data_IF_575197315694
#
_entry.id   IF_575197315694
#
_cell.length_a   1.000
_cell.length_b   1.000
_cell.length_c   1.000
_cell.angle_alpha   90.00
_cell.angle_beta   90.00
_cell.angle_gamma   90.00
#
_symmetry.space_group_name_H-M   'P 1'
#
loop_
_entity.id
_entity.type
_entity.pdbx_description
1 polymer ?
#
# COMPACT_ATOMS: atom_id res chain seq x y z
N UNK A 1 2.46 -10.00 74.46
CA UNK A 1 2.49 -11.35 74.22
C UNK A 1 2.98 -10.94 72.57
N UNK A 2 3.87 -11.61 72.27
CA UNK A 2 5.10 -13.03 72.21
C UNK A 2 5.18 -13.45 71.20
N UNK A 3 6.49 -13.56 70.66
CA UNK A 3 7.36 -13.82 69.48
C UNK A 3 6.60 -15.11 69.38
N UNK A 4 6.94 -15.31 67.48
CA UNK A 4 6.85 -16.79 67.20
C UNK A 4 7.38 -16.63 65.63
N UNK A 5 9.01 -16.63 65.23
CA UNK A 5 9.36 -16.63 64.33
C UNK A 5 10.38 -18.18 64.46
N UNK A 6 9.79 -19.20 62.96
CA UNK A 6 10.93 -20.03 62.56
C UNK A 6 10.53 -20.43 61.42
N UNK A 7 11.50 -20.55 60.28
CA UNK A 7 12.47 -21.19 59.01
C UNK A 7 12.09 -22.78 59.43
N UNK A 8 12.27 -23.46 58.25
CA UNK A 8 13.39 -24.26 57.89
C UNK A 8 13.37 -25.03 57.19
N UNK A 9 13.99 -25.54 55.49
CA UNK A 9 14.85 -26.66 54.95
C UNK A 9 13.78 -27.13 54.29
N UNK A 10 13.87 -27.43 52.93
CA UNK A 10 15.20 -27.94 51.68
C UNK A 10 15.16 -29.61 52.09
N UNK A 11 15.45 -30.55 50.90
CA UNK A 11 16.33 -30.19 49.64
C UNK A 11 15.46 -31.47 49.09
N UNK A 12 15.17 -30.78 47.53
CA UNK A 12 16.60 -31.19 46.27
C UNK A 12 16.42 -32.92 46.40
N UNK A 13 16.99 -33.54 45.20
CA UNK A 13 16.87 -33.35 43.92
C UNK A 13 17.20 -34.90 42.90
N UNK A 14 16.77 -34.45 41.54
CA UNK A 14 17.52 -35.71 40.83
C UNK A 14 16.87 -36.64 39.75
N UNK A 15 16.56 -36.51 38.46
CA UNK A 15 16.84 -37.49 37.16
C UNK A 15 15.43 -38.12 36.74
N UNK A 16 15.21 -38.64 35.24
CA UNK A 16 16.47 -38.09 34.43
C UNK A 16 15.46 -38.06 33.13
N UNK A 17 16.32 -37.41 31.95
CA UNK A 17 15.61 -37.62 30.56
C UNK A 17 16.94 -38.82 29.90
N UNK A 18 16.19 -39.34 28.73
CA UNK A 18 17.07 -39.97 27.42
C UNK A 18 16.57 -39.62 26.55
N UNK A 19 17.17 -39.00 25.81
CA UNK A 19 17.77 -38.58 24.24
C UNK A 19 17.30 -40.01 23.11
N UNK A 20 17.14 -39.62 21.80
CA UNK A 20 16.36 -39.75 20.79
C UNK A 20 16.78 -40.93 19.98
N UNK A 21 15.81 -41.42 19.17
CA UNK A 21 16.13 -42.33 17.62
C UNK A 21 15.48 -43.61 17.44
N UNK A 22 14.76 -43.05 16.40
CA UNK A 22 14.74 -43.89 15.46
C UNK A 22 13.76 -43.47 13.92
N UNK A 23 14.18 -43.79 13.32
CA UNK A 23 13.65 -43.70 11.57
C UNK A 23 12.92 -44.40 10.80
N UNK A 24 11.88 -44.02 9.95
CA UNK A 24 11.25 -44.14 8.94
C UNK A 24 10.51 -45.59 8.86
N UNK A 25 9.24 -45.00 7.67
CA UNK A 25 9.55 -45.46 6.43
C UNK A 25 8.67 -44.40 5.78
N UNK A 26 9.17 -44.57 4.19
CA UNK A 26 8.28 -43.92 3.29
C UNK A 26 7.19 -44.29 2.98
N UNK A 27 6.08 -43.37 1.87
CA UNK A 27 5.08 -44.26 1.30
C UNK A 27 4.05 -42.64 1.27
N UNK A 28 3.09 -42.73 0.20
CA UNK A 28 3.02 -43.05 -1.30
C UNK A 28 3.27 -41.66 -2.04
N UNK A 29 3.63 -41.78 -3.31
CA UNK A 29 3.56 -40.77 -4.42
C UNK A 29 1.82 -40.68 -5.04
N UNK A 30 1.12 -39.98 -5.09
CA UNK A 30 -0.39 -39.48 -5.06
C UNK A 30 0.25 -39.33 -6.74
N UNK A 31 -0.11 -40.46 -7.95
CA UNK A 31 -0.06 -40.17 -9.32
C UNK A 31 -1.79 -39.35 -9.44
N UNK A 32 -1.29 -38.07 -9.89
CA UNK A 32 -2.87 -37.45 -10.39
C UNK A 32 -2.10 -37.53 -12.13
N UNK A 33 -3.51 -38.15 -12.92
CA UNK A 33 -2.97 -38.12 -14.30
C UNK A 33 -4.06 -37.27 -14.83
N UNK A 34 -2.79 -36.78 -15.96
CA UNK A 34 -3.14 -35.71 -16.59
C UNK A 34 -3.56 -36.69 -18.32
N UNK A 35 -4.75 -36.23 -18.87
CA UNK A 35 -5.16 -37.04 -20.19
C UNK A 35 -5.49 -35.70 -21.05
N UNK A 36 -4.79 -35.86 -22.19
CA UNK A 36 -5.38 -34.96 -23.64
C UNK A 36 -5.33 -33.65 -23.18
N UNK A 37 -5.02 -32.83 -24.66
CA UNK A 37 -4.63 -33.32 -26.05
C UNK A 37 -3.70 -31.95 -26.22
N UNK A 38 -3.23 -31.70 -27.14
CA UNK A 38 -3.12 -32.42 -28.49
C UNK A 38 -3.68 -31.59 -29.67
N UNK A 39 -2.49 -30.98 -30.61
CA UNK A 39 -2.40 -30.36 -32.13
C UNK A 39 -3.20 -29.35 -31.97
N UNK A 40 -2.99 -27.63 -32.95
CA UNK A 40 -1.77 -27.50 -33.59
C UNK A 40 -1.79 -25.95 -33.92
N UNK A 41 -0.79 -25.75 -34.88
CA UNK A 41 -0.38 -25.06 -36.38
C UNK A 41 -1.62 -24.06 -36.68
N UNK A 42 -1.21 -22.96 -38.13
CA UNK A 42 -0.57 -22.23 -38.36
C UNK A 42 -1.43 -21.20 -39.28
N UNK A 43 -0.37 -20.72 -39.91
CA UNK A 43 -0.89 -19.32 -40.93
C UNK A 43 -1.18 -17.87 -40.54
N UNK A 44 -1.22 -17.40 -40.76
CA UNK A 44 -0.38 -16.16 -41.84
C UNK A 44 -1.49 -15.16 -42.61
N UNK A 45 -0.68 -14.34 -42.89
CA UNK A 45 -0.70 -13.39 -44.12
C UNK A 45 -2.13 -12.39 -44.55
N UNK A 46 -2.45 -11.47 -44.42
CA UNK A 46 -1.70 -10.57 -44.92
C UNK A 46 -2.78 -9.43 -45.39
N UNK A 47 -2.55 -7.65 -45.04
CA UNK A 47 -2.79 -6.61 -46.31
C UNK A 47 -2.22 -5.36 -45.90
N UNK A 48 -1.43 -5.07 -46.99
CA UNK A 48 -0.71 -3.61 -46.68
C UNK A 48 -0.98 -2.70 -47.52
N UNK A 49 -0.69 -1.53 -47.74
CA UNK A 49 -1.02 -0.46 -47.85
C UNK A 49 -2.09 0.82 -48.22
N UNK A 50 -2.45 1.72 -48.38
CA UNK A 50 -1.91 2.63 -48.63
C UNK A 50 -1.74 4.00 -48.11
N UNK A 51 -0.88 5.15 -47.83
CA UNK A 51 -0.05 6.09 -48.58
C UNK A 51 -1.25 7.17 -49.27
N UNK A 52 -0.65 8.59 -48.60
CA UNK A 52 -0.87 9.62 -49.21
C UNK A 52 -1.81 10.35 -49.63
N UNK A 53 -1.25 11.81 -49.03
CA UNK A 53 -1.80 12.89 -49.42
C UNK A 53 -1.13 13.98 -48.46
N UNK A 54 -0.22 15.19 -49.41
CA UNK A 54 0.43 16.06 -49.29
C UNK A 54 0.60 17.17 -50.05
N UNK A 55 0.44 18.02 -49.32
CA UNK A 55 0.77 19.81 -50.03
C UNK A 55 -0.06 20.92 -50.06
N UNK A 56 0.03 22.55 -50.13
CA UNK A 56 1.44 23.09 -49.48
C UNK A 56 0.79 24.01 -48.68
N UNK A 57 2.30 24.76 -48.37
CA UNK A 57 2.19 25.92 -47.38
C UNK A 57 2.01 27.19 -47.78
N UNK A 58 1.69 27.91 -47.01
CA UNK A 58 2.53 29.80 -46.66
C UNK A 58 1.22 30.35 -47.50
N UNK A 59 1.63 32.21 -46.72
CA UNK A 59 2.52 32.56 -46.29
C UNK A 59 2.32 33.40 -44.79
N UNK A 60 3.32 33.66 -43.90
CA UNK A 60 3.62 34.30 -42.75
C UNK A 60 4.11 36.01 -43.60
N UNK A 61 3.35 37.26 -42.48
CA UNK A 61 3.68 38.42 -42.15
C UNK A 61 3.18 39.05 -41.46
N UNK A 62 3.86 40.52 -40.60
CA UNK A 62 4.37 40.30 -39.34
C UNK A 62 3.70 41.48 -38.46
N UNK A 63 3.61 41.48 -37.24
CA UNK A 63 3.88 42.50 -36.43
C UNK A 63 2.94 42.95 -35.27
N UNK A 64 2.98 42.90 -33.90
CA UNK A 64 2.57 43.34 -33.36
C UNK A 64 2.95 43.20 -31.54
N UNK A 65 3.83 44.11 -30.90
CA UNK A 65 4.50 44.17 -29.84
C UNK A 65 3.56 45.16 -29.01
N UNK A 66 2.72 44.43 -27.69
CA UNK A 66 2.13 45.25 -26.69
C UNK A 66 1.30 43.81 -25.68
N UNK A 67 1.93 44.01 -24.55
CA UNK A 67 2.16 45.38 -23.63
C UNK A 67 1.10 44.59 -22.47
N UNK A 68 1.51 43.92 -21.69
CA UNK A 68 0.56 43.37 -20.36
C UNK A 68 -0.36 43.83 -19.58
N UNK A 69 -1.26 42.91 -19.33
CA UNK A 69 -2.18 43.13 -18.30
C UNK A 69 -2.60 41.48 -18.01
N UNK A 70 -1.77 40.81 -16.76
CA UNK A 70 -2.04 39.67 -16.22
C UNK A 70 -3.15 39.56 -15.83
N UNK A 71 -4.35 39.17 -15.87
CA UNK A 71 -5.70 39.17 -15.34
C UNK A 71 -5.60 37.41 -15.18
N UNK A 72 -4.79 36.65 -14.35
CA UNK A 72 -4.95 34.79 -13.81
C UNK A 72 -5.89 34.53 -13.44
N UNK A 73 -7.04 34.85 -14.13
CA UNK A 73 -8.54 34.01 -14.36
C UNK A 73 -8.24 32.87 -15.20
N UNK A 74 -7.35 32.04 -14.54
CA UNK A 74 -7.69 30.50 -15.39
C UNK A 74 -8.79 30.09 -14.54
N UNK A 75 -9.22 29.51 -15.84
CA UNK A 75 -10.77 29.25 -15.14
C UNK A 75 -10.32 27.41 -14.74
N UNK A 76 -10.91 27.63 -13.32
CA UNK A 76 -9.94 26.75 -12.33
C UNK A 76 -11.06 25.35 -12.91
N UNK A 77 -10.75 24.00 -13.91
CA UNK A 77 -11.47 22.78 -14.35
C UNK A 77 -11.41 22.28 -12.82
N UNK A 78 -12.38 22.18 -12.40
CA UNK A 78 -12.46 21.30 -11.52
C UNK A 78 -11.60 19.83 -11.48
N UNK A 79 -10.89 19.96 -11.05
CA UNK A 79 -9.76 18.57 -10.70
C UNK A 79 -11.05 17.41 -10.78
N UNK A 80 -11.10 16.50 -11.68
CA UNK A 80 -12.06 15.44 -10.74
C UNK A 80 -11.42 14.89 -9.60
N UNK A 81 -12.41 14.88 -8.84
CA UNK A 81 -11.83 13.53 -7.11
C UNK A 81 -11.27 12.76 -7.70
N UNK A 82 -10.24 12.15 -7.34
CA UNK A 82 -9.69 10.62 -7.30
C UNK A 82 -9.78 9.84 -5.91
N UNK A 83 -10.19 8.75 -5.83
CA UNK A 83 -10.30 7.99 -4.79
C UNK A 83 -9.50 6.58 -5.29
N UNK A 84 -8.78 6.64 -4.08
CA UNK A 84 -7.70 5.42 -4.03
C UNK A 84 -7.69 4.71 -2.93
N UNK A 85 -7.97 3.36 -2.57
CA UNK A 85 -7.16 2.49 -1.48
C UNK A 85 -5.69 2.17 -1.57
N UNK A 86 -4.87 3.01 -0.61
CA UNK A 86 -3.82 3.04 -0.66
C UNK A 86 -2.93 2.24 0.51
N UNK A 87 -3.84 1.29 0.67
CA UNK A 87 -3.27 0.40 1.85
C UNK A 87 -3.58 -1.73 1.34
N UNK A 88 -3.50 -2.33 0.61
CA UNK A 88 -3.75 -3.15 0.31
C UNK A 88 -2.96 -4.82 -0.20
N UNK A 89 -3.03 -5.84 0.56
CA UNK A 89 -2.23 -7.24 0.04
C UNK A 89 -3.07 -8.15 -1.26
N UNK A 90 -2.04 -8.41 -2.28
CA UNK A 90 -2.54 -9.61 -3.19
C UNK A 90 -2.00 -10.71 -2.87
N UNK A 91 -1.86 -11.64 -3.61
CA UNK A 91 -1.45 -12.92 -3.74
C UNK A 91 -0.27 -12.81 -3.61
N UNK A 92 0.47 -11.49 -3.55
CA UNK A 92 2.18 -12.09 -3.50
C UNK A 92 2.40 -11.76 -1.96
N UNK A 93 1.98 -11.00 -1.29
CA UNK A 93 2.20 -11.14 0.11
C UNK A 93 2.19 -12.31 0.90
N UNK A 94 2.54 -12.55 1.80
CA UNK A 94 3.55 -13.57 2.51
C UNK A 94 1.94 -13.75 2.94
N UNK A 95 0.87 -13.14 3.82
CA UNK A 95 -0.27 -12.89 4.43
C UNK A 95 -1.85 -12.65 3.79
N UNK A 96 -1.31 -12.58 2.41
CA UNK A 96 -3.08 -12.60 1.89
C UNK A 96 -2.72 -13.46 0.36
N UNK A 97 -4.14 -13.94 0.11
CA UNK A 97 -4.13 -15.09 -0.86
C UNK A 97 -5.17 -14.44 -1.76
N UNK A 98 -5.44 -12.96 -1.82
CA UNK A 98 -6.73 -12.46 -2.99
C UNK A 98 -5.71 -11.66 -4.24
N UNK A 99 -6.81 -12.70 -5.18
CA UNK A 99 -6.26 -12.40 -6.86
C UNK A 99 -6.43 -10.86 -6.76
N UNK A 100 -5.44 -10.03 -7.16
CA UNK A 100 -5.59 -8.77 -7.77
C UNK A 100 -6.87 -8.29 -9.12
N UNK A 101 -7.04 -9.73 -9.84
CA UNK A 101 -8.67 -9.38 -10.46
C UNK A 101 -9.46 -9.37 -9.71
N UNK A 102 -9.52 -10.33 -8.67
CA UNK A 102 -10.88 -10.59 -7.36
C UNK A 102 -10.85 -9.63 -6.89
N UNK A 103 -10.23 -8.59 -6.53
CA UNK A 103 -10.47 -7.14 -6.32
C UNK A 103 -11.03 -6.24 -6.86
N UNK A 104 -10.56 -6.52 -8.47
CA UNK A 104 -11.38 -5.41 -9.33
C UNK A 104 -12.76 -5.96 -9.72
N UNK A 105 -12.47 -7.25 -9.63
CA UNK A 105 -13.86 -7.73 -10.31
C UNK A 105 -15.61 -7.41 -8.57
N UNK A 106 -14.99 -7.26 -7.54
CA UNK A 106 -15.60 -7.22 -6.35
C UNK A 106 -16.04 -5.45 -6.81
N UNK A 107 -14.78 -4.38 -6.55
CA UNK A 107 -14.87 -3.15 -6.55
C UNK A 107 -15.35 -2.70 -8.02
N UNK A 108 -15.61 -3.44 -8.89
CA UNK A 108 -16.75 -3.59 -10.26
C UNK A 108 -18.03 -3.45 -9.81
N UNK A 109 -18.14 -4.76 -8.91
CA UNK A 109 -19.64 -4.85 -8.86
C UNK A 109 -20.18 -4.06 -7.98
N UNK A 110 -19.04 -3.21 -6.96
CA UNK A 110 -19.65 -2.55 -5.72
C UNK A 110 -19.04 -1.18 -5.84
N UNK A 111 -19.19 -0.74 -7.19
CA UNK A 111 -19.08 0.62 -7.84
C UNK A 111 -19.82 1.81 -6.95
N UNK A 112 -21.01 1.29 -6.80
CA UNK A 112 -22.15 2.30 -6.06
C UNK A 112 -21.83 2.39 -4.36
N UNK A 113 -21.56 1.35 -3.77
CA UNK A 113 -20.99 1.29 -2.29
C UNK A 113 -20.09 2.19 -2.19
N UNK A 114 -18.55 1.53 -3.18
CA UNK A 114 -16.99 2.03 -3.14
C UNK A 114 -16.77 2.65 -4.45
N UNK A 115 -17.30 3.40 -4.59
CA UNK A 115 -16.89 4.28 -5.89
C UNK A 115 -15.30 4.81 -6.34
N UNK A 116 -14.35 3.74 -5.77
CA UNK A 116 -12.69 3.69 -5.83
C UNK A 116 -12.68 3.82 -7.85
N UNK A 117 -11.57 4.91 -7.95
CA UNK A 117 -11.01 4.98 -9.23
C UNK A 117 -10.03 4.28 -9.33
N UNK A 118 -9.19 3.15 -8.40
CA UNK A 118 -7.92 2.97 -8.21
C UNK A 118 -7.75 2.17 -6.70
N UNK A 119 -6.34 1.43 -7.29
CA UNK A 119 -5.76 0.19 -5.58
C UNK A 119 -4.44 0.98 -5.71
N UNK A 120 -3.56 0.57 -4.60
CA UNK A 120 -2.19 1.00 -4.64
C UNK A 120 -1.61 -0.01 -3.98
N UNK A 121 -1.25 -1.27 -4.43
CA UNK A 121 -0.60 -3.08 -3.82
C UNK A 121 0.62 -2.33 -3.27
N UNK A 122 0.25 -2.62 -1.62
CA UNK A 122 1.64 -2.20 -0.60
C UNK A 122 1.78 -3.88 0.03
N UNK A 123 2.72 -4.77 -1.04
CA UNK A 123 2.52 -6.33 -0.32
C UNK A 123 3.95 -5.88 1.01
N UNK A 124 3.76 -6.74 1.84
CA UNK A 124 4.78 -6.76 2.77
C UNK A 124 5.66 -7.19 2.33
N UNK A 125 7.15 -6.95 2.70
CA UNK A 125 8.51 -6.92 2.69
C UNK A 125 9.17 -7.27 1.11
N UNK A 126 8.53 -6.78 0.13
CA UNK A 126 9.00 -6.78 -1.02
C UNK A 126 8.53 -5.97 -2.12
N UNK A 127 9.07 -5.97 -3.10
CA UNK A 127 8.79 -4.99 -4.63
C UNK A 127 9.07 -5.48 -5.27
N UNK A 128 8.72 -5.63 -6.62
CA UNK A 128 8.94 -5.95 -7.91
C UNK A 128 8.69 -5.10 -8.80
N UNK A 129 9.45 -4.41 -9.54
CA UNK A 129 9.76 -2.99 -10.24
C UNK A 129 9.04 -3.77 -11.67
N UNK A 130 9.25 -4.79 -11.88
CA UNK A 130 8.77 -5.55 -13.42
C UNK A 130 7.64 -6.20 -13.42
N UNK A 131 6.83 -5.69 -12.72
CA UNK A 131 5.14 -5.91 -12.53
C UNK A 131 4.30 -5.39 -13.20
N UNK A 132 3.47 -5.94 -14.09
CA UNK A 132 2.44 -4.95 -15.12
C UNK A 132 1.56 -5.23 -14.81
N UNK A 133 0.11 -4.41 -14.46
CA UNK A 133 -0.71 -4.95 -14.22
C UNK A 133 -1.65 -4.01 -15.47
N UNK A 134 -1.10 -3.25 -16.77
CA UNK A 134 -1.70 -2.59 -17.39
C UNK A 134 -3.00 -3.29 -18.41
N UNK A 135 -2.87 -4.67 -18.54
CA UNK A 135 -3.98 -5.64 -19.02
C UNK A 135 -4.59 -5.80 -17.89
N UNK A 136 -4.96 -5.48 -16.72
CA UNK A 136 -6.09 -5.51 -15.88
C UNK A 136 -6.51 -4.13 -15.55
N UNK A 137 -5.90 -3.31 -15.96
CA UNK A 137 -6.87 -1.77 -16.06
C UNK A 137 -7.60 -1.48 -16.71
N UNK A 138 -6.60 -1.81 -18.43
CA UNK A 138 -7.45 -1.84 -19.35
C UNK A 138 -9.01 -2.43 -19.25
N UNK A 139 -9.30 -3.73 -18.70
CA UNK A 139 -10.14 -4.42 -18.49
C UNK A 139 -11.16 -4.31 -17.72
N UNK A 140 -10.78 -3.52 -16.60
CA UNK A 140 -11.46 -3.40 -15.29
C UNK A 140 -12.03 -1.81 -15.14
N UNK A 141 -10.91 -1.11 -16.18
CA UNK A 141 -11.05 0.63 -15.93
C UNK A 141 -10.35 1.16 -14.38
N UNK A 142 -9.30 0.38 -14.01
CA UNK A 142 -8.97 0.96 -12.48
C UNK A 142 -7.82 1.51 -12.97
N UNK A 143 -7.21 2.10 -12.02
CA UNK A 143 -5.49 2.70 -11.71
C UNK A 143 -5.16 1.21 -10.90
N UNK A 144 -4.13 0.79 -11.36
CA UNK A 144 -3.55 -0.16 -10.29
C UNK A 144 -1.87 0.20 -10.04
N UNK A 145 -1.54 1.10 -8.92
CA UNK A 145 -0.06 1.51 -8.13
C UNK A 145 0.57 0.34 -8.03
N UNK A 146 2.00 0.52 -7.66
CA UNK A 146 2.65 -0.72 -6.59
C UNK A 146 3.52 0.23 -5.49
N UNK A 147 3.54 0.25 -4.38
CA UNK A 147 4.09 0.35 -3.04
C UNK A 147 4.71 -0.91 -2.57
N UNK A 148 5.20 -0.63 -1.12
CA UNK A 148 5.63 -1.23 -0.44
C UNK A 148 5.42 -1.08 1.13
N UNK A 149 4.74 -2.21 2.03
CA UNK A 149 4.65 -2.34 3.58
C UNK A 149 6.03 -2.62 4.12
N UNK A 150 6.67 -1.91 4.59
CA UNK A 150 8.15 -2.19 5.34
C UNK A 150 8.20 -2.47 6.53
N UNK A 151 8.80 -3.31 7.31
CA UNK A 151 8.54 -3.18 9.29
C UNK A 151 9.80 -2.45 9.80
N UNK A 152 9.60 -1.62 10.45
CA UNK A 152 10.34 -1.04 11.47
C UNK A 152 10.72 -1.06 12.51
N UNK A 153 11.89 -0.68 13.29
CA UNK A 153 11.81 -0.70 14.86
C UNK A 153 10.46 0.57 15.69
N UNK A 154 10.13 1.20 14.51
CA UNK A 154 8.64 1.68 14.90
C UNK A 154 6.85 1.21 14.33
N UNK A 155 7.41 -0.11 13.62
CA UNK A 155 5.61 -0.46 13.54
C UNK A 155 5.80 -0.58 12.39
N UNK A 156 4.97 -0.43 11.04
CA UNK A 156 4.83 -0.18 9.85
C UNK A 156 4.93 0.56 9.07
N UNK A 157 5.46 0.85 8.03
CA UNK A 157 5.27 2.27 7.33
C UNK A 157 5.24 1.43 5.50
N UNK A 158 4.16 2.64 5.43
CA UNK A 158 3.77 2.34 3.41
C UNK A 158 5.42 3.33 2.95
N UNK A 159 5.57 2.16 1.69
CA UNK A 159 6.58 3.16 0.81
C UNK A 159 6.24 3.34 -0.45
N UNK A 160 5.33 4.48 -0.87
CA UNK A 160 5.28 4.84 -2.22
C UNK A 160 6.43 5.35 -3.16
N UNK A 161 6.22 5.35 -4.20
CA UNK A 161 7.37 5.83 -5.04
C UNK A 161 8.59 4.50 -4.95
N UNK A 162 8.54 3.36 -4.64
CA UNK A 162 10.12 3.16 -4.45
C UNK A 162 10.34 2.62 -6.05
N UNK A 163 11.94 2.70 -6.16
CA UNK A 163 12.68 2.64 -6.97
C UNK A 163 14.04 2.10 -6.66
N UNK A 164 14.83 2.22 -8.02
CA UNK A 164 16.15 1.33 -7.58
C UNK A 164 17.15 1.76 -6.79
N UNK A 165 17.16 3.33 -6.70
CA UNK A 165 17.55 3.41 -5.38
C UNK A 165 17.47 3.55 -4.02
N UNK A 166 16.17 3.70 -3.78
CA UNK A 166 15.27 2.65 -2.80
C UNK A 166 15.68 1.64 -2.23
N UNK A 167 15.84 0.75 -3.24
CA UNK A 167 16.03 -0.67 -3.05
C UNK A 167 17.20 -0.94 -2.58
N UNK A 168 18.56 -0.01 -3.68
CA UNK A 168 19.57 -0.47 -3.26
C UNK A 168 20.44 0.22 -1.26
N UNK A 169 19.37 0.97 -1.27
CA UNK A 169 19.42 1.49 -0.11
C UNK A 169 18.97 0.61 1.10
N UNK A 170 17.91 0.69 1.42
CA UNK A 170 16.91 -0.04 2.14
C UNK A 170 16.75 -1.82 1.69
N UNK A 171 16.81 -2.90 2.43
CA UNK A 171 16.74 -3.72 2.58
C UNK A 171 15.09 -4.01 2.95
N UNK A 172 14.25 -4.26 2.39
CA UNK A 172 12.44 -4.25 2.86
C UNK A 172 12.32 -5.71 3.20
N UNK A 173 13.15 -6.54 3.07
CA UNK A 173 12.97 -7.94 4.19
C UNK A 173 13.07 -7.88 5.76
N UNK A 174 14.27 -7.24 5.76
CA UNK A 174 14.60 -6.41 7.06
C UNK A 174 13.62 -6.25 8.18
N UNK A 175 13.19 -6.87 9.21
CA UNK A 175 11.99 -6.54 9.96
C UNK A 175 12.51 -5.26 11.04
N UNK A 176 13.59 -4.92 10.91
CA UNK A 176 13.43 -4.00 12.09
C UNK A 176 14.42 -2.90 11.43
N UNK A 177 14.28 -2.27 10.12
CA UNK A 177 14.67 -0.97 9.87
C UNK A 177 14.11 -0.34 10.33
N UNK A 178 15.52 0.85 10.61
CA UNK A 178 15.55 1.87 11.21
C UNK A 178 14.58 3.06 10.56
N UNK A 179 13.17 3.34 11.69
CA UNK A 179 12.01 4.04 10.95
C UNK A 179 12.72 5.11 10.67
N UNK A 180 13.72 6.21 11.29
CA UNK A 180 14.00 7.13 10.98
C UNK A 180 14.46 7.27 9.59
N UNK A 181 15.45 6.14 9.07
CA UNK A 181 16.68 6.10 8.44
C UNK A 181 15.35 5.93 6.91
N UNK A 182 14.32 4.46 6.90
CA UNK A 182 13.46 4.60 6.13
C UNK A 182 12.97 5.95 5.50
N UNK A 183 12.27 7.00 6.45
CA UNK A 183 11.41 8.12 6.12
C UNK A 183 12.65 8.91 5.49
N UNK A 184 13.83 9.62 5.88
CA UNK A 184 14.46 10.36 5.40
C UNK A 184 15.37 9.79 4.20
N UNK A 185 15.82 9.05 4.16
CA UNK A 185 16.25 7.83 2.41
C UNK A 185 15.19 7.87 1.91
N UNK A 186 14.17 7.62 2.04
CA UNK A 186 12.70 7.80 1.29
C UNK A 186 12.63 9.12 0.09
N UNK A 187 12.48 9.69 1.58
CA UNK A 187 12.01 11.49 0.75
C UNK A 187 13.53 11.75 0.17
N UNK A 188 14.47 11.63 0.48
CA UNK A 188 15.84 12.07 -0.35
C UNK A 188 16.05 11.46 -1.50
N UNK A 189 15.63 10.33 -2.26
CA UNK A 189 15.34 9.32 -3.20
C UNK A 189 13.87 9.68 -3.81
N UNK A 190 13.14 10.73 -3.22
CA UNK A 190 12.00 11.02 -4.75
C UNK A 190 10.65 10.07 -4.19
N UNK A 191 10.65 9.37 -3.38
CA UNK A 191 9.57 8.70 -2.43
C UNK A 191 8.65 9.23 -1.14
N UNK A 192 7.59 8.95 -0.72
CA UNK A 192 7.27 8.88 0.76
C UNK A 192 7.47 8.08 1.67
N UNK A 193 7.31 7.72 2.96
CA UNK A 193 7.74 6.95 4.09
C UNK A 193 6.12 7.89 4.82
N UNK A 194 5.07 6.62 4.93
CA UNK A 194 3.72 7.07 5.57
C UNK A 194 3.47 5.95 6.62
N UNK A 195 3.92 6.18 8.47
CA UNK A 195 3.11 5.08 9.29
C UNK A 195 1.68 4.55 8.73
N UNK A 196 1.44 3.37 8.40
CA UNK A 196 0.44 2.91 8.54
C UNK A 196 -0.57 2.09 10.03
N UNK A 197 -1.52 1.90 9.85
CA UNK A 197 -2.42 1.46 11.01
C UNK A 197 -2.11 2.13 12.20
N UNK A 198 -1.25 3.23 12.71
CA UNK A 198 -0.62 3.70 13.75
C UNK A 198 -0.87 3.50 15.20
N UNK A 199 -2.36 3.41 15.18
CA UNK A 199 -3.26 2.64 16.39
C UNK A 199 -3.21 1.03 17.22
N UNK A 200 -2.35 0.67 15.55
CA UNK A 200 -2.49 -0.99 16.80
C UNK A 200 -1.36 -1.27 17.69
N UNK A 201 -1.85 -2.40 18.77
CA UNK A 201 -1.13 -2.70 19.26
C UNK A 201 0.04 -3.14 19.02
N UNK A 202 1.27 -2.88 19.36
CA UNK A 202 2.98 -3.55 19.26
C UNK A 202 2.94 -3.17 17.88
N UNK A 203 2.74 -3.02 17.22
CA UNK A 203 2.88 -2.98 15.53
C UNK A 203 2.86 -1.64 14.91
N UNK A 204 2.06 -0.50 15.99
CA UNK A 204 1.69 0.80 15.36
C UNK A 204 2.56 1.65 15.95
N UNK A 205 2.81 2.70 15.51
CA UNK A 205 3.31 4.23 15.78
C UNK A 205 2.55 4.61 17.01
N UNK A 206 2.00 4.18 17.50
CA UNK A 206 1.13 5.02 18.71
C UNK A 206 2.06 3.92 19.68
N UNK A 207 2.06 3.08 20.00
CA UNK A 207 2.47 2.25 21.37
C UNK A 207 4.31 2.21 20.94
N UNK A 208 5.01 2.78 19.80
CA UNK A 208 6.26 3.20 19.82
C UNK A 208 6.99 4.00 20.16
N UNK A 209 5.82 5.36 20.36
CA UNK A 209 6.19 7.38 20.80
C UNK A 209 5.56 6.68 22.02
N UNK A 210 5.48 5.77 22.98
CA UNK A 210 5.45 6.11 24.26
C UNK A 210 6.59 5.53 24.99
N UNK A 211 7.76 5.03 24.21
CA UNK A 211 8.66 4.45 24.78
C UNK A 211 10.22 5.30 24.33
N UNK A 212 9.96 5.73 22.84
CA UNK A 212 10.73 6.24 21.73
C UNK A 212 10.73 7.73 21.41
N UNK A 213 11.52 8.44 20.98
CA UNK A 213 11.20 9.24 20.81
C UNK A 213 10.48 9.78 19.51
N UNK A 214 9.56 10.93 19.30
CA UNK A 214 8.89 11.23 17.92
C UNK A 214 9.77 10.88 16.78
N UNK A 215 9.48 10.45 15.77
CA UNK A 215 10.07 10.77 14.51
C UNK A 215 10.30 11.82 13.43
N UNK A 216 11.12 12.32 12.79
CA UNK A 216 11.76 13.43 12.36
C UNK A 216 11.19 13.26 10.77
N UNK A 217 10.38 14.44 9.90
CA UNK A 217 9.83 14.33 8.18
C UNK A 217 8.72 13.43 8.64
N UNK A 218 8.00 12.83 9.30
CA UNK A 218 6.76 12.18 9.32
C UNK A 218 5.39 13.34 9.24
N UNK A 219 5.00 13.26 8.10
CA UNK A 219 4.12 14.13 6.96
C UNK A 219 2.66 13.78 7.38
N UNK A 220 2.19 12.32 7.40
CA UNK A 220 1.05 12.06 7.41
C UNK A 220 1.30 9.98 8.01
N UNK A 221 0.09 10.16 8.57
CA UNK A 221 -0.52 8.68 8.94
C UNK A 221 -1.95 8.20 8.98
N UNK A 222 -1.78 7.05 8.55
CA UNK A 222 -3.00 6.12 8.30
C UNK A 222 -4.15 6.12 9.11
N UNK A 223 -5.13 7.29 9.06
CA UNK A 223 -6.09 8.05 10.05
C UNK A 223 -7.12 6.77 9.82
N UNK A 224 -7.67 6.12 9.09
CA UNK A 224 -8.99 5.06 8.59
C UNK A 224 -8.03 4.14 7.86
N UNK A 225 -8.14 3.17 8.69
CA UNK A 225 -7.61 1.40 8.20
C UNK A 225 -8.88 0.48 8.40
N UNK A 226 -9.41 -0.38 7.43
CA UNK A 226 -10.33 -1.20 7.04
C UNK A 226 -10.38 -2.24 8.43
N UNK A 227 -8.65 -2.47 8.65
CA UNK A 227 -8.72 -3.67 9.58
C UNK A 227 -9.02 -3.12 11.53
N UNK A 228 -9.07 -1.87 11.46
CA UNK A 228 -9.05 -1.46 12.71
C UNK A 228 -10.04 -1.52 13.79
N UNK A 229 -9.29 -2.13 15.29
CA UNK A 229 -10.41 -2.64 15.88
C UNK A 229 -10.63 -1.24 17.26
N UNK A 230 -11.32 -1.15 17.86
CA UNK A 230 -12.05 -0.12 18.87
C UNK A 230 -10.77 0.21 19.74
N UNK A 231 -10.64 1.67 19.72
CA UNK A 231 -10.07 2.34 20.45
C UNK A 231 -8.57 2.60 19.60
N UNK A 232 -8.33 1.92 18.68
CA UNK A 232 -7.27 1.99 17.58
C UNK A 232 -7.33 3.40 16.78
N UNK A 233 -8.47 3.50 16.20
CA UNK A 233 -8.91 4.98 15.78
C UNK A 233 -8.72 6.17 16.38
N UNK A 234 -9.08 5.95 17.78
CA UNK A 234 -9.58 7.26 18.93
C UNK A 234 -7.66 7.61 19.07
N UNK A 235 -6.98 6.59 18.86
CA UNK A 235 -5.56 6.56 19.36
C UNK A 235 -4.79 7.60 17.96
N UNK A 236 -5.20 6.74 16.94
CA UNK A 236 -4.69 7.48 15.81
C UNK A 236 -5.21 9.16 15.81
N UNK A 237 -6.68 9.10 16.38
CA UNK A 237 -6.86 10.82 16.46
C UNK A 237 -5.96 11.46 17.48
N UNK A 238 -6.22 11.47 18.71
CA UNK A 238 -4.99 11.94 19.53
C UNK A 238 -3.73 12.01 19.12
N UNK A 239 -3.02 11.12 18.21
CA UNK A 239 -1.76 11.54 17.65
C UNK A 239 -1.73 12.68 16.63
N UNK A 240 -2.66 12.43 15.75
CA UNK A 240 -2.75 13.62 14.57
C UNK A 240 -2.83 14.90 15.25
N UNK A 241 -3.73 14.91 16.22
CA UNK A 241 -3.86 15.95 17.02
C UNK A 241 -2.55 17.01 17.85
N UNK A 242 -1.79 15.97 17.92
CA UNK A 242 -0.40 15.67 19.51
C UNK A 242 0.54 16.22 18.48
N UNK A 243 0.68 16.01 17.14
CA UNK A 243 2.03 16.10 16.36
C UNK A 243 1.51 16.75 14.51
N UNK A 244 -0.05 17.31 14.74
CA UNK A 244 -0.47 17.95 12.82
C UNK A 244 -0.38 17.45 11.69
N UNK A 245 0.11 15.66 12.15
CA UNK A 245 -0.04 14.76 11.27
C UNK A 245 -1.17 15.32 10.01
N UNK A 246 -1.17 14.69 8.35
CA UNK A 246 -2.13 15.00 7.55
C UNK A 246 -2.63 13.16 7.88
N UNK A 247 -3.95 13.17 7.44
CA UNK A 247 -4.13 12.02 7.09
C UNK A 247 -4.91 10.69 5.99
N UNK A 248 -4.26 9.87 5.96
CA UNK A 248 -4.94 9.40 4.75
C UNK A 248 -5.58 7.77 5.23
N UNK A 249 -5.76 7.08 4.51
CA UNK A 249 -6.63 5.62 4.44
C UNK A 249 -6.63 4.90 3.28
N UNK A 250 -6.60 3.30 4.05
CA UNK A 250 -6.90 2.58 3.02
C UNK A 250 -7.32 1.25 3.91
N UNK A 251 -7.86 0.15 3.09
CA UNK A 251 -8.23 -0.91 3.41
C UNK A 251 -7.74 -2.10 4.30
N UNK A 252 -6.35 -2.18 4.06
CA UNK A 252 -5.66 -3.10 4.24
C UNK A 252 -5.71 -4.27 4.53
N UNK A 253 -6.54 -5.26 2.91
CA UNK A 253 -7.02 -5.73 2.82
C UNK A 253 -6.25 -6.63 2.14
N UNK A 254 -6.47 -7.87 3.58
CA UNK A 254 -5.96 -9.20 2.77
C UNK A 254 -6.93 -10.30 2.48
N UNK A 255 -8.39 -10.02 2.06
CA UNK A 255 -9.29 -10.53 1.68
C UNK A 255 -10.32 -10.16 0.96
N UNK A 256 -10.66 -10.45 -0.49
CA UNK A 256 -11.02 -9.97 -1.63
C UNK A 256 -12.74 -8.66 -0.87
N UNK A 257 -13.05 -9.59 -0.03
CA UNK A 257 -14.32 -8.58 0.45
C UNK A 257 -14.34 -7.27 0.96
N UNK A 258 -12.92 -7.35 1.71
CA UNK A 258 -12.47 -6.02 2.30
C UNK A 258 -12.16 -4.53 1.56
N UNK A 259 -11.71 -4.90 0.38
CA UNK A 259 -11.10 -3.87 -0.57
C UNK A 259 -11.87 -3.05 -0.66
N UNK A 260 -10.91 -1.31 -0.21
CA UNK A 260 -11.72 -0.44 -0.45
C UNK A 260 -12.88 0.17 -0.15
N UNK A 261 -13.00 -0.45 1.38
CA UNK A 261 -14.04 -0.26 2.44
C UNK A 261 -13.47 1.18 2.88
N UNK A 262 -12.04 1.33 2.96
CA UNK A 262 -11.57 2.70 4.10
C UNK A 262 -10.49 3.32 2.25
N UNK A 263 -10.49 4.95 2.31
CA UNK A 263 -9.60 4.84 1.16
C UNK A 263 -9.40 6.42 1.21
N UNK A 264 -8.57 6.88 0.68
CA UNK A 264 -8.22 8.05 0.65
C UNK A 264 -9.07 9.11 -0.71
N UNK A 265 -9.17 10.08 -0.83
CA UNK A 265 -9.48 10.87 -1.92
C UNK A 265 -9.41 12.16 -2.02
N UNK A 266 -8.54 12.07 -2.91
CA UNK A 266 -7.83 13.84 -3.57
C UNK A 266 -8.10 14.43 -4.47
N UNK A 267 -7.81 15.79 -4.40
CA UNK A 267 -8.17 17.27 -4.99
C UNK A 267 -7.89 17.11 -6.29
N UNK A 268 -6.76 16.21 -6.64
CA UNK A 268 -6.02 16.01 -8.28
C UNK A 268 -6.13 14.93 -8.58
N UNK A 269 -5.76 15.01 -10.07
CA UNK A 269 -5.96 13.80 -10.51
C UNK A 269 -4.26 13.30 -10.39
N UNK A 270 -4.32 11.67 -10.24
CA UNK A 270 -3.51 10.80 -10.17
C UNK A 270 -3.67 9.45 -11.39
N UNK A 271 -2.69 9.71 -12.06
CA UNK A 271 -2.45 8.63 -13.11
C UNK A 271 -0.83 7.66 -12.91
N UNK A 272 -0.35 8.17 -12.14
CA UNK A 272 1.27 7.81 -12.16
C UNK A 272 1.81 7.58 -10.15
N UNK A 273 2.54 6.43 -10.02
CA UNK A 273 3.17 6.77 -8.62
C UNK A 273 3.77 7.98 -8.43
N UNK A 274 4.27 9.06 -9.04
CA UNK A 274 4.99 10.16 -9.17
C UNK A 274 3.93 11.00 -8.81
N UNK A 275 2.61 11.21 -9.19
CA UNK A 275 1.74 11.88 -9.33
C UNK A 275 0.90 11.69 -7.91
N UNK A 276 1.07 10.42 -7.39
CA UNK A 276 0.51 9.58 -5.95
C UNK A 276 1.51 9.95 -4.62
N UNK A 277 2.67 10.16 -5.28
CA UNK A 277 3.43 10.61 -4.18
C UNK A 277 3.82 12.19 -4.00
N UNK A 278 3.84 12.88 -4.80
CA UNK A 278 2.95 14.53 -4.89
C UNK A 278 2.36 14.58 -4.61
N UNK A 279 1.33 13.89 -4.53
CA UNK A 279 0.13 14.40 -3.80
C UNK A 279 -0.09 14.32 -2.38
N UNK A 280 0.29 13.32 -1.83
CA UNK A 280 0.49 12.85 -0.78
C UNK A 280 1.34 14.02 -0.13
N UNK A 281 2.40 14.12 -0.82
CA UNK A 281 3.45 15.34 -0.10
C UNK A 281 2.74 16.64 0.16
N UNK A 282 1.97 16.51 -0.98
CA UNK A 282 1.35 18.18 -0.80
C UNK A 282 0.07 18.07 -0.09
N UNK A 283 -0.31 17.03 0.63
CA UNK A 283 -1.56 17.33 1.77
C UNK A 283 -2.65 17.30 1.14
N UNK A 284 -3.30 17.72 0.12
CA UNK A 284 -4.50 17.74 -0.60
C UNK A 284 -5.38 16.79 -0.68
N UNK A 285 -5.60 16.39 0.50
CA UNK A 285 -6.26 14.80 0.55
C UNK A 285 -6.91 14.30 1.82
N UNK A 286 -7.94 13.46 1.87
CA UNK A 286 -8.97 12.83 2.93
C UNK A 286 -8.95 11.63 2.88
N UNK A 287 -9.08 10.92 4.35
CA UNK A 287 -9.81 9.70 4.42
C UNK A 287 -11.03 9.43 4.09
N UNK A 288 -11.33 8.45 3.56
CA UNK A 288 -12.76 7.94 3.30
C UNK A 288 -13.34 6.99 3.82
N UNK A 289 -14.31 6.93 4.58
CA UNK A 289 -15.06 5.25 4.61
C UNK A 289 -16.60 5.15 4.26
N UNK A 290 -16.12 3.95 3.91
CA UNK A 290 -17.19 3.32 3.09
C UNK A 290 -18.00 2.16 3.71
N UNK A 291 -17.41 2.00 4.99
CA UNK A 291 -17.65 0.69 5.64
C UNK A 291 -19.39 1.12 6.10
N UNK A 292 -20.24 -0.02 6.46
CA UNK A 292 -21.37 0.47 6.61
C UNK A 292 -21.36 1.32 7.95
N UNK A 293 -22.09 2.18 8.24
CA UNK A 293 -22.65 3.14 9.73
C UNK A 293 -22.85 2.18 10.43
N UNK A 294 -22.17 1.98 11.66
CA UNK A 294 -23.47 0.85 12.40
C UNK A 294 -24.34 1.92 13.21
N UNK A 295 -25.38 1.20 13.49
CA UNK A 295 -26.73 1.90 13.62
C UNK A 295 -26.52 2.33 15.31
N UNK A 296 -26.71 3.13 15.46
CA UNK A 296 -26.09 4.21 17.16
C UNK A 296 -26.51 3.45 18.11
#
# INVERSE_FOLDING_TARGET
MGAGERARHGLQLHRHLPEPGARLPRGAALRARDRRAGRGRAHDDERRRLRAGRRPRRPARPGGVRGRDGGDHAPQVPAGLVILDLHLHSELSDDSRAPVEAYLKLLQRKRDERPLDGIVLTEHRQFDPTRDYRALEDRYGFLILTAAEVETDYGHVLVYGVNEDILRRLDFRNVHLPAQEVITEVGRLGGVALPCHPGRPTVGLCAHYETKPPLEGVIAVEALNGGSKKGEDARVEELIRRYGYKAYGGSDSHLVSFVGICATEFEAQIRTIDDLVRELKGGRYRPVDFRPRRPA
#
